data_IF_454342206913
#
_entry.id   IF_454342206913
#
_cell.length_a   1.000
_cell.length_b   1.000
_cell.length_c   1.000
_cell.angle_alpha   90.00
_cell.angle_beta   90.00
_cell.angle_gamma   90.00
#
_symmetry.space_group_name_H-M   'P 1'
#
loop_
_entity.id
_entity.type
_entity.pdbx_description
1 polymer ?
#
# COMPACT_ATOMS: atom_id res chain seq x y z
N UNK A 1 11.73 -0.08 0.94
CA UNK A 1 10.97 -0.93 1.33
C UNK A 1 9.97 -1.16 0.76
N UNK A 2 8.64 -2.33 1.41
CA UNK A 2 7.78 -2.50 0.39
C UNK A 2 6.67 -1.80 -0.59
N UNK A 3 6.69 -0.35 0.35
CA UNK A 3 6.10 0.46 -0.57
C UNK A 3 6.56 1.15 -1.83
N UNK A 4 8.12 1.24 -1.40
CA UNK A 4 8.79 1.14 -2.87
C UNK A 4 8.58 0.30 -4.25
N UNK A 5 8.79 -0.99 -3.06
CA UNK A 5 8.87 -1.97 -4.42
C UNK A 5 7.76 -2.28 -4.86
N UNK A 6 6.11 -1.87 -4.75
CA UNK A 6 4.93 -1.81 -4.50
C UNK A 6 5.02 -0.82 -6.11
N UNK A 7 5.72 0.32 -5.70
CA UNK A 7 5.56 1.45 -6.82
C UNK A 7 6.42 1.18 -8.18
N UNK A 8 7.33 0.82 -7.64
CA UNK A 8 8.17 -0.40 -8.85
C UNK A 8 7.81 -1.29 -9.53
N UNK A 9 6.79 -2.33 -9.06
CA UNK A 9 6.27 -2.96 -10.14
C UNK A 9 4.90 -2.35 -10.66
N UNK A 10 3.95 -1.54 -9.86
CA UNK A 10 3.31 -0.78 -10.99
C UNK A 10 3.78 -0.04 -12.16
N UNK A 11 4.93 0.28 -11.74
CA UNK A 11 5.61 1.46 -12.93
C UNK A 11 6.46 0.25 -13.91
N UNK A 12 6.40 -0.90 -13.46
CA UNK A 12 6.87 -2.40 -14.48
C UNK A 12 5.73 -2.27 -15.10
N UNK A 13 4.37 -2.71 -14.68
CA UNK A 13 3.07 -3.43 -15.45
C UNK A 13 2.41 -2.20 -16.23
N UNK A 14 2.73 -0.50 -15.40
CA UNK A 14 2.09 0.50 -16.64
C UNK A 14 3.09 0.59 -17.98
N UNK A 15 4.38 0.25 -18.30
CA UNK A 15 5.30 0.39 -18.97
C UNK A 15 5.20 -1.18 -19.76
N UNK A 16 4.58 -2.23 -19.37
CA UNK A 16 4.21 -3.32 -20.44
C UNK A 16 2.74 -3.10 -21.11
N UNK A 17 2.20 -2.69 -20.35
CA UNK A 17 0.78 -2.37 -20.80
C UNK A 17 0.90 -1.16 -22.11
N UNK A 18 1.44 -0.05 -21.84
CA UNK A 18 2.31 0.73 -22.76
C UNK A 18 2.89 0.33 -23.87
N UNK A 19 3.62 -0.86 -23.70
CA UNK A 19 4.73 -1.53 -24.79
C UNK A 19 3.42 -2.41 -25.63
N UNK A 20 2.53 -3.14 -25.07
CA UNK A 20 1.51 -3.77 -25.56
C UNK A 20 0.71 -2.95 -26.23
N UNK A 21 -0.06 -1.25 -25.90
CA UNK A 21 -0.69 -1.01 -26.58
C UNK A 21 -0.41 -0.40 -27.99
N UNK A 22 0.98 -0.06 -27.69
CA UNK A 22 1.80 0.28 -28.92
C UNK A 22 1.71 -0.80 -29.95
N UNK A 23 2.31 -2.03 -29.56
CA UNK A 23 1.98 -3.42 -30.48
C UNK A 23 0.81 -3.74 -31.28
N UNK A 24 -0.25 -3.95 -30.30
CA UNK A 24 -2.04 -3.50 -30.52
C UNK A 24 -2.34 -3.15 -31.75
N UNK A 25 -2.06 -1.30 -31.42
CA UNK A 25 -1.76 -0.26 -32.14
C UNK A 25 -1.39 -0.88 -33.67
N UNK A 26 -0.46 -0.91 -33.68
CA UNK A 26 0.54 -1.78 -35.07
C UNK A 26 0.02 -2.75 -35.90
N UNK A 27 -0.41 -3.54 -34.93
CA UNK A 27 -1.11 -4.65 -35.17
C UNK A 27 -2.44 -4.39 -35.82
N UNK A 28 -3.53 -3.76 -35.75
CA UNK A 28 -4.47 -3.05 -35.90
C UNK A 28 -4.24 -2.27 -37.26
N UNK A 29 -3.28 -1.34 -37.53
CA UNK A 29 -2.90 -0.62 -38.94
C UNK A 29 -2.61 -1.70 -39.76
N UNK A 30 -2.24 -2.93 -39.48
CA UNK A 30 -1.91 -3.71 -40.52
C UNK A 30 -3.49 -4.75 -40.53
N UNK A 31 -4.53 -4.52 -39.82
CA UNK A 31 -5.23 -5.77 -40.42
C UNK A 31 -4.85 -7.23 -39.35
N UNK A 32 -4.72 -7.09 -38.00
CA UNK A 32 -4.32 -8.20 -37.78
C UNK A 32 -5.09 -7.97 -35.65
N UNK A 33 -5.70 -8.83 -35.95
CA UNK A 33 -6.67 -8.84 -34.40
C UNK A 33 -5.80 -8.57 -33.50
N UNK A 34 -4.41 -9.05 -33.41
CA UNK A 34 -3.78 -9.11 -32.06
C UNK A 34 -3.54 -9.77 -30.47
N UNK A 35 -4.90 -10.79 -31.22
CA UNK A 35 -5.88 -11.58 -29.99
C UNK A 35 -4.69 -11.42 -28.54
N UNK A 36 -3.44 -12.46 -29.01
CA UNK A 36 -2.52 -12.48 -28.01
C UNK A 36 -2.31 -11.69 -26.84
N UNK A 37 -2.00 -10.39 -27.60
CA UNK A 37 -1.38 -9.18 -27.18
C UNK A 37 -2.08 -8.77 -26.04
N UNK A 38 -3.61 -8.98 -26.91
CA UNK A 38 -5.00 -8.19 -26.40
C UNK A 38 -4.87 -9.02 -24.63
N UNK A 39 -4.91 -10.31 -24.62
CA UNK A 39 -4.85 -11.39 -23.86
C UNK A 39 -3.99 -10.83 -22.85
N UNK A 40 -2.61 -10.85 -23.04
CA UNK A 40 -1.54 -10.36 -22.39
C UNK A 40 -1.98 -9.31 -21.68
N UNK A 41 -2.21 -7.84 -21.92
CA UNK A 41 -3.00 -7.32 -21.83
C UNK A 41 -3.74 -6.88 -20.96
N UNK A 42 -4.58 -7.74 -20.67
CA UNK A 42 -5.49 -8.05 -19.84
C UNK A 42 -5.42 -8.81 -18.50
N UNK A 43 -4.10 -9.27 -18.86
CA UNK A 43 -3.97 -10.22 -17.33
C UNK A 43 -2.55 -9.20 -16.51
N UNK A 44 -2.22 -8.60 -17.64
CA UNK A 44 -1.32 -6.54 -16.90
C UNK A 44 -2.44 -6.07 -16.39
N UNK A 45 -3.67 -5.85 -17.09
CA UNK A 45 -4.69 -4.68 -16.52
C UNK A 45 -5.32 -5.79 -14.96
N UNK A 46 -5.37 -6.97 -14.77
CA UNK A 46 -5.70 -7.64 -13.52
C UNK A 46 -5.09 -7.80 -12.59
N UNK A 47 -3.81 -7.12 -13.01
CA UNK A 47 -2.43 -7.31 -12.28
C UNK A 47 -2.61 -6.16 -11.57
N UNK A 48 -2.81 -5.20 -12.49
CA UNK A 48 -2.36 -3.60 -11.49
C UNK A 48 -3.57 -3.58 -10.62
N UNK A 49 -5.05 -3.68 -11.57
CA UNK A 49 -5.96 -3.91 -10.07
C UNK A 49 -6.10 -4.41 -8.16
N UNK A 50 -4.87 -4.99 -8.37
CA UNK A 50 -4.87 -5.35 -7.24
C UNK A 50 -3.79 -4.58 -6.51
N UNK A 51 -2.90 -3.87 -7.08
CA UNK A 51 -2.08 -2.48 -6.35
C UNK A 51 -3.03 -1.20 -6.61
N UNK A 52 -3.80 -0.77 -7.26
CA UNK A 52 -4.75 0.30 -7.16
C UNK A 52 -6.29 0.28 -7.69
N UNK A 53 -7.09 0.53 -7.20
CA UNK A 53 -9.04 0.44 -8.09
C UNK A 53 -8.82 1.38 -9.60
N UNK A 54 -8.86 0.73 -10.30
CA UNK A 54 -8.83 1.32 -11.57
C UNK A 54 -10.14 0.83 -12.60
N UNK A 55 -9.91 2.33 -13.49
CA UNK A 55 -11.61 2.12 -14.51
C UNK A 55 -10.88 2.19 -15.95
N UNK A 56 -10.83 1.01 -16.72
CA UNK A 56 -10.78 1.02 -17.45
C UNK A 56 -11.43 0.51 -18.75
N UNK A 57 -11.16 1.67 -19.66
CA UNK A 57 -12.43 1.94 -21.09
C UNK A 57 -11.59 1.73 -22.36
N UNK A 58 -12.25 1.39 -23.21
CA UNK A 58 -11.58 1.22 -24.29
C UNK A 58 -12.69 2.18 -25.17
N UNK A 59 -12.01 2.89 -26.32
CA UNK A 59 -12.49 3.65 -27.56
C UNK A 59 -11.81 3.46 -29.06
N UNK A 60 -12.31 3.82 -29.79
CA UNK A 60 -11.58 3.71 -31.27
C UNK A 60 -11.55 4.96 -31.57
N UNK A 61 -9.65 4.99 -32.38
CA UNK A 61 -9.35 6.25 -32.50
C UNK A 61 -9.51 6.56 -34.13
N UNK A 62 -9.57 7.14 -34.79
CA UNK A 62 -9.47 7.80 -36.53
C UNK A 62 -7.76 7.63 -36.28
N UNK A 63 -6.44 6.94 -36.92
CA UNK A 63 -5.32 7.32 -37.06
C UNK A 63 -5.04 7.38 -38.40
N UNK A 64 -5.70 8.31 -39.17
CA UNK A 64 -5.79 8.69 -40.92
C UNK A 64 -6.61 7.68 -41.76
N UNK A 65 -6.86 8.91 -42.62
CA UNK A 65 -7.49 7.70 -43.87
C UNK A 65 -8.53 7.15 -43.89
N UNK A 66 -9.47 7.36 -41.90
CA UNK A 66 -10.91 6.56 -41.86
C UNK A 66 -10.64 4.91 -40.90
N UNK A 67 -8.73 5.00 -40.89
CA UNK A 67 -8.75 3.78 -39.94
C UNK A 67 -8.87 4.25 -38.72
N UNK A 68 -9.60 2.90 -38.44
CA UNK A 68 -9.92 2.98 -36.51
C UNK A 68 -9.08 2.15 -36.11
N UNK A 69 -8.48 2.46 -34.75
CA UNK A 69 -7.84 1.28 -34.31
C UNK A 69 -8.18 1.61 -32.49
N UNK A 70 -7.84 0.72 -31.53
CA UNK A 70 -8.16 0.80 -30.76
C UNK A 70 -7.57 1.69 -29.94
N UNK A 71 -7.75 2.31 -28.96
CA UNK A 71 -7.21 2.75 -27.82
C UNK A 71 -8.09 2.56 -26.49
N UNK A 72 -6.68 2.02 -25.25
CA UNK A 72 -7.41 2.17 -23.92
C UNK A 72 -7.05 3.20 -23.39
N UNK A 73 -7.69 3.46 -22.48
CA UNK A 73 -7.39 4.28 -21.38
C UNK A 73 -7.92 4.39 -19.74
N UNK A 74 -6.57 3.89 -19.29
CA UNK A 74 -6.75 3.49 -17.56
C UNK A 74 -6.66 4.65 -16.66
N UNK A 75 -7.59 4.63 -15.90
CA UNK A 75 -7.55 5.58 -14.95
C UNK A 75 -7.75 5.06 -13.39
N UNK A 76 -7.37 6.10 -12.40
CA UNK A 76 -8.05 5.52 -10.93
C UNK A 76 -9.38 5.91 -11.19
N UNK A 77 -10.02 4.33 -10.28
CA UNK A 77 -11.39 5.07 -10.00
C UNK A 77 -11.85 6.26 -9.29
N UNK A 78 -11.01 7.44 -8.86
CA UNK A 78 -11.38 8.30 -8.02
C UNK A 78 -11.26 9.58 -8.97
N UNK A 79 -11.97 10.44 -8.73
CA UNK A 79 -11.90 11.60 -9.89
C UNK A 79 -10.59 12.28 -9.89
N UNK A 80 -10.64 12.97 -10.88
CA UNK A 80 -9.56 14.49 -10.75
C UNK A 80 -8.95 14.21 -11.91
N UNK A 81 -7.66 14.41 -12.01
CA UNK A 81 -6.48 13.88 -12.83
C UNK A 81 -5.94 13.02 -12.13
N UNK A 82 -6.20 11.94 -12.78
CA UNK A 82 -5.98 10.25 -12.34
C UNK A 82 -5.75 9.44 -13.12
N UNK A 83 -5.29 9.77 -14.66
CA UNK A 83 -5.15 9.26 -15.61
C UNK A 83 -3.17 8.14 -15.72
N UNK A 84 -4.22 7.12 -15.73
CA UNK A 84 -2.50 5.65 -15.48
C UNK A 84 -2.29 5.61 -16.58
N UNK A 85 -3.20 5.61 -17.60
CA UNK A 85 -2.47 5.30 -19.42
C UNK A 85 -3.60 5.82 -20.41
N UNK A 86 -3.20 6.43 -21.51
CA UNK A 86 -4.19 7.06 -22.52
C UNK A 86 -3.36 6.53 -24.05
N UNK A 87 -3.73 5.69 -24.22
CA UNK A 87 -3.29 4.79 -25.83
C UNK A 87 -1.40 4.50 -25.32
N UNK A 88 -0.93 5.32 -26.59
CA UNK A 88 0.57 4.97 -26.54
C UNK A 88 1.00 5.83 -24.61
N UNK A 89 0.55 6.74 -24.28
CA UNK A 89 1.28 7.41 -23.11
C UNK A 89 0.75 6.80 -21.64
N UNK A 90 1.53 6.82 -20.77
CA UNK A 90 1.74 6.03 -19.62
C UNK A 90 2.64 7.35 -18.51
N UNK A 91 1.54 6.94 -17.76
CA UNK A 91 2.23 7.91 -16.21
C UNK A 91 3.56 7.16 -15.56
N UNK A 92 4.36 7.70 -14.75
CA UNK A 92 5.18 7.19 -13.67
C UNK A 92 4.58 7.64 -12.68
N UNK A 93 4.28 6.24 -11.50
CA UNK A 93 3.85 6.64 -10.26
C UNK A 93 5.51 6.77 -9.21
N UNK A 94 5.39 7.60 -8.47
CA UNK A 94 6.66 8.01 -7.51
C UNK A 94 5.87 7.66 -5.71
N UNK A 95 6.77 7.88 -5.04
CA UNK A 95 6.70 7.66 -3.44
C UNK A 95 7.70 8.92 -2.92
N UNK A 96 7.24 9.59 -2.32
CA UNK A 96 7.94 10.01 -1.09
C UNK A 96 8.40 9.28 0.51
N UNK A 97 9.10 9.88 1.10
CA UNK A 97 9.94 9.09 1.77
C UNK A 97 8.86 9.79 3.39
N UNK A 98 9.32 9.56 4.92
CA UNK A 98 8.86 9.43 6.00
C UNK A 98 8.58 11.28 6.07
N UNK A 99 9.61 12.11 5.45
CA UNK A 99 10.09 13.50 6.08
C UNK A 99 8.73 14.28 4.73
N UNK A 100 8.62 13.26 3.82
CA UNK A 100 7.34 13.69 2.79
C UNK A 100 5.81 12.92 3.42
N UNK A 101 5.59 12.29 4.30
CA UNK A 101 4.54 11.48 4.26
C UNK A 101 4.42 10.49 3.64
N UNK A 102 4.96 10.06 3.23
CA UNK A 102 4.78 8.74 2.02
C UNK A 102 3.79 9.06 0.90
N UNK A 103 4.04 10.15 0.36
CA UNK A 103 2.92 10.78 -0.71
C UNK A 103 3.46 9.90 -1.81
N UNK A 104 2.38 9.83 -2.45
CA UNK A 104 2.22 8.90 -3.69
C UNK A 104 1.75 10.07 -4.70
N UNK A 105 2.96 10.07 -5.98
CA UNK A 105 2.17 11.31 -6.86
C UNK A 105 2.33 10.62 -8.28
N UNK A 106 1.68 10.96 -9.16
CA UNK A 106 1.56 10.80 -10.76
C UNK A 106 1.77 11.32 -11.67
N UNK A 107 3.19 11.24 -12.24
CA UNK A 107 3.92 11.94 -13.15
C UNK A 107 2.98 12.44 -14.34
N UNK A 108 3.39 13.01 -15.20
CA UNK A 108 3.42 13.80 -16.49
C UNK A 108 2.92 12.28 -17.49
N UNK A 109 1.90 12.07 -18.41
CA UNK A 109 1.52 11.13 -19.16
C UNK A 109 2.96 10.99 -20.77
N UNK A 110 3.50 10.21 -20.81
CA UNK A 110 4.98 9.80 -21.49
C UNK A 110 4.75 9.02 -22.23
N UNK A 111 5.53 9.30 -23.67
CA UNK A 111 5.41 8.39 -24.41
C UNK A 111 6.50 6.85 -24.13
N UNK A 112 6.78 5.84 -24.99
CA UNK A 112 8.09 5.13 -24.24
C UNK A 112 9.09 5.32 -24.33
N UNK A 113 9.74 6.54 -25.69
CA UNK A 113 10.84 6.87 -24.97
C UNK A 113 11.17 8.75 -24.14
N UNK A 114 10.10 8.72 -23.31
CA UNK A 114 9.98 9.94 -23.02
C UNK A 114 10.22 11.28 -23.65
N UNK A 115 9.93 11.07 -24.77
CA UNK A 115 9.88 12.63 -25.77
C UNK A 115 8.89 13.56 -25.67
N UNK A 116 7.91 12.91 -26.42
CA UNK A 116 6.63 13.31 -25.99
C UNK A 116 5.13 13.30 -25.21
N UNK A 117 5.03 14.21 -24.75
CA UNK A 117 4.27 13.97 -23.47
C UNK A 117 3.03 14.44 -24.23
N UNK A 118 1.64 13.63 -23.43
CA UNK A 118 0.35 13.38 -23.66
C UNK A 118 -0.04 15.16 -23.69
N UNK A 119 -0.49 15.80 -24.64
CA UNK A 119 -1.34 16.90 -25.05
C UNK A 119 -2.04 17.49 -23.76
N UNK A 120 -2.45 17.05 -23.53
CA UNK A 120 -3.99 17.03 -22.45
C UNK A 120 -3.40 16.63 -21.16
N UNK A 121 -2.04 16.37 -20.96
CA UNK A 121 -1.83 15.98 -19.25
C UNK A 121 -0.59 17.56 -18.80
N UNK A 122 -1.07 18.07 -18.34
CA UNK A 122 -0.46 19.51 -18.03
C UNK A 122 0.87 19.42 -16.66
N UNK A 123 0.37 18.40 -15.54
CA UNK A 123 1.05 18.87 -14.29
C UNK A 123 1.08 17.54 -13.51
N UNK A 124 2.15 16.80 -12.79
CA UNK A 124 2.06 15.92 -11.47
C UNK A 124 1.19 16.33 -10.82
N UNK A 125 0.50 14.85 -10.37
CA UNK A 125 -0.58 15.01 -9.28
C UNK A 125 -0.46 14.07 -8.01
N UNK A 126 -0.41 15.09 -6.88
CA UNK A 126 -0.17 14.28 -5.68
C UNK A 126 -1.34 13.53 -5.43
N UNK A 127 -1.50 12.36 -5.16
CA UNK A 127 -3.24 11.27 -4.69
C UNK A 127 -2.93 12.05 -3.29
N UNK A 128 -4.45 11.78 -3.10
CA UNK A 128 -5.02 12.12 -1.59
C UNK A 128 -4.72 10.86 -1.09
N UNK A 129 -5.60 10.60 0.26
CA UNK A 129 -5.59 9.51 1.15
C UNK A 129 -6.79 8.59 0.75
N UNK A 130 -7.61 9.15 0.14
CA UNK A 130 -8.49 8.13 -0.35
C UNK A 130 -8.53 7.58 -1.98
N UNK A 131 -7.47 8.23 -2.38
CA UNK A 131 -7.18 8.17 -4.10
C UNK A 131 -6.47 6.69 -4.70
N UNK A 132 -5.97 5.79 -3.58
CA UNK A 132 -5.35 4.56 -3.69
C UNK A 132 -5.97 3.41 -3.84
N UNK A 133 -6.70 2.73 -3.25
CA UNK A 133 -6.99 1.48 -2.69
C UNK A 133 -6.08 0.39 -3.12
N UNK A 134 -6.24 -0.72 -2.96
CA UNK A 134 -5.64 -1.73 -3.22
C UNK A 134 -4.03 -1.77 -2.40
N UNK A 135 -3.13 -2.69 -2.85
CA UNK A 135 -1.83 -2.92 -1.99
C UNK A 135 -1.00 -1.52 -1.58
N UNK A 136 -0.96 -0.69 -2.78
CA UNK A 136 -0.95 0.75 -2.32
C UNK A 136 -1.36 1.43 -1.53
N UNK A 137 -2.31 1.59 -0.88
CA UNK A 137 -3.11 2.30 0.01
C UNK A 137 -2.79 1.60 1.29
N UNK A 138 -2.53 0.31 1.46
CA UNK A 138 -2.65 -0.45 2.76
C UNK A 138 -1.26 -0.42 3.28
N UNK A 139 -0.41 -0.25 2.39
CA UNK A 139 1.30 0.04 2.25
C UNK A 139 1.39 1.54 3.17
N UNK A 140 0.84 2.08 2.72
CA UNK A 140 0.99 3.36 2.75
C UNK A 140 0.60 4.28 4.33
N UNK A 141 -1.20 3.34 4.61
CA UNK A 141 -1.67 3.02 5.83
C UNK A 141 -0.78 2.95 6.99
N UNK A 142 0.00 1.76 6.88
CA UNK A 142 0.75 0.87 7.70
C UNK A 142 2.15 1.60 7.61
N UNK A 143 2.05 2.59 7.23
CA UNK A 143 3.60 3.98 7.30
C UNK A 143 3.10 5.09 7.87
N UNK A 144 1.45 5.19 8.19
CA UNK A 144 1.72 6.73 8.22
C UNK A 144 0.14 6.90 9.04
N UNK A 145 -0.87 5.61 9.50
CA UNK A 145 -1.65 5.83 10.67
C UNK A 145 -0.95 6.11 12.11
N UNK A 146 -1.91 6.52 12.64
CA UNK A 146 -1.27 7.20 13.75
C UNK A 146 -2.69 6.39 14.95
N UNK A 147 -4.37 6.14 14.61
CA UNK A 147 -4.99 6.08 15.69
C UNK A 147 -5.30 6.86 16.32
N UNK A 148 -5.49 6.80 17.50
CA UNK A 148 -5.69 8.12 18.74
C UNK A 148 -4.67 9.11 18.57
N UNK A 149 -3.95 8.77 18.37
CA UNK A 149 -2.42 9.34 17.76
C UNK A 149 -2.68 10.56 17.05
N UNK A 150 -3.81 10.62 16.12
CA UNK A 150 -3.87 11.26 14.81
C UNK A 150 -4.36 12.55 15.61
N UNK A 151 -3.98 13.99 14.67
CA UNK A 151 -4.21 15.31 14.88
C UNK A 151 -5.62 15.61 14.14
N UNK A 152 -6.31 16.81 14.78
CA UNK A 152 -7.84 17.13 14.19
C UNK A 152 -7.73 17.70 12.36
N UNK A 153 -6.44 18.18 12.18
CA UNK A 153 -5.99 18.17 10.63
C UNK A 153 -5.91 16.85 10.10
N UNK A 154 -5.51 15.96 10.19
CA UNK A 154 -5.42 14.62 9.37
C UNK A 154 -6.71 13.83 9.46
N UNK A 155 -7.57 13.76 11.00
CA UNK A 155 -9.57 14.23 10.82
C UNK A 155 -10.14 14.67 9.88
N UNK A 156 -9.50 15.53 9.36
CA UNK A 156 -10.23 16.33 8.58
C UNK A 156 -9.95 15.49 7.49
N UNK A 157 -8.89 15.52 7.04
CA UNK A 157 -8.43 14.34 5.97
C UNK A 157 -9.08 13.04 5.55
N UNK A 158 -8.98 12.83 6.70
CA UNK A 158 -9.31 11.25 7.07
C UNK A 158 -10.16 11.36 7.81
N UNK A 159 -11.30 10.39 7.71
CA UNK A 159 -12.69 10.70 8.82
C UNK A 159 -12.12 9.43 10.35
N UNK A 160 -11.86 8.65 9.27
CA UNK A 160 -11.89 7.26 9.84
C UNK A 160 -10.00 7.08 10.76
N UNK A 161 -9.16 8.67 9.93
CA UNK A 161 -7.36 8.66 10.93
C UNK A 161 -7.36 8.31 12.71
N UNK A 162 -9.02 8.78 13.32
CA UNK A 162 -8.41 7.97 14.20
C UNK A 162 -8.52 6.06 15.19
N UNK A 163 -9.38 5.63 14.16
CA UNK A 163 -9.79 3.77 14.11
C UNK A 163 -8.40 3.63 13.60
N UNK A 164 -7.93 4.03 12.14
CA UNK A 164 -6.90 3.26 11.61
C UNK A 164 -5.73 3.44 12.49
N UNK A 165 -4.71 2.06 12.57
CA UNK A 165 -3.81 2.01 13.25
C UNK A 165 -2.32 1.05 12.31
N UNK A 166 -1.31 2.51 11.92
CA UNK A 166 0.02 1.39 11.25
C UNK A 166 0.87 1.58 12.69
N UNK A 167 2.04 1.47 11.75
CA UNK A 167 3.03 1.15 12.96
C UNK A 167 3.52 2.40 13.66
N UNK A 168 3.48 3.57 13.47
CA UNK A 168 3.64 4.89 13.95
C UNK A 168 2.64 5.02 15.34
N UNK A 169 1.43 4.32 15.42
CA UNK A 169 0.69 4.08 16.54
C UNK A 169 1.23 3.03 17.52
N UNK A 170 1.36 2.20 17.17
CA UNK A 170 2.17 1.17 17.70
C UNK A 170 3.56 1.37 18.46
N UNK A 171 4.06 2.04 17.77
CA UNK A 171 5.51 3.17 18.40
C UNK A 171 5.09 4.35 19.22
N UNK A 172 4.11 5.05 18.90
CA UNK A 172 3.65 6.18 20.22
C UNK A 172 2.85 5.36 21.04
N UNK A 173 2.44 3.94 20.96
CA UNK A 173 1.57 3.53 22.00
C UNK A 173 2.72 3.05 22.96
N UNK A 174 4.10 2.56 22.80
CA UNK A 174 5.37 1.81 23.40
C UNK A 174 6.07 3.48 24.04
N UNK A 175 5.95 4.62 23.05
CA UNK A 175 6.53 5.84 23.46
C UNK A 175 5.63 6.88 24.74
N UNK A 176 4.68 6.48 24.34
CA UNK A 176 3.46 6.64 25.72
C UNK A 176 4.08 5.97 27.12
N UNK A 177 3.87 4.48 26.97
CA UNK A 177 4.71 3.97 27.84
C UNK A 177 5.46 4.40 28.59
N UNK A 178 7.14 4.63 27.89
CA UNK A 178 8.33 4.46 28.33
C UNK A 178 8.25 6.34 28.94
N UNK A 179 7.80 7.11 28.51
CA UNK A 179 7.69 8.66 29.19
C UNK A 179 7.09 8.69 29.97
N UNK A 180 5.53 7.74 30.19
CA UNK A 180 5.20 8.09 31.62
C UNK A 180 5.37 7.11 32.54
N UNK A 181 6.44 6.10 32.09
CA UNK A 181 7.11 5.59 33.13
C UNK A 181 8.56 6.23 33.80
N UNK A 182 8.64 6.77 32.69
CA UNK A 182 10.54 7.62 33.13
C UNK A 182 9.73 8.75 34.01
N UNK A 183 8.80 9.51 33.91
CA UNK A 183 8.28 10.63 34.24
C UNK A 183 7.77 10.42 35.89
N UNK A 184 7.00 8.98 36.26
CA UNK A 184 7.16 8.73 37.43
C UNK A 184 7.75 8.27 38.00
N UNK A 185 8.66 7.87 37.56
CA UNK A 185 10.17 6.92 38.23
C UNK A 185 10.93 8.71 38.88
N UNK A 186 11.07 9.42 37.73
CA UNK A 186 11.69 10.39 38.08
C UNK A 186 11.48 11.23 38.97
N UNK A 187 9.73 11.55 39.50
CA UNK A 187 9.18 12.17 39.99
C UNK A 187 9.52 12.21 41.82
N UNK A 188 9.40 10.38 41.60
CA UNK A 188 9.71 9.52 42.72
C UNK A 188 10.90 9.64 43.59
N UNK A 189 11.78 10.03 42.51
CA UNK A 189 12.90 10.10 42.73
C UNK A 189 14.24 12.09 43.11
N UNK A 190 12.79 12.63 43.17
CA UNK A 190 13.03 14.31 43.29
C UNK A 190 12.84 14.80 44.46
N UNK A 191 13.77 15.09 45.68
CA UNK A 191 13.46 15.05 46.86
C UNK A 191 14.48 17.05 47.02
N UNK A 192 13.93 17.68 47.81
CA UNK A 192 14.74 18.76 47.85
C UNK A 192 15.75 18.57 49.25
N UNK A 193 17.40 18.31 49.30
CA UNK A 193 17.96 18.56 50.55
C UNK A 193 18.39 16.74 50.71
N UNK A 194 18.15 15.84 49.42
CA UNK A 194 18.13 14.82 50.21
C UNK A 194 19.26 14.35 49.32
N UNK A 195 20.39 14.13 49.55
CA UNK A 195 21.56 13.29 48.99
C UNK A 195 21.29 12.23 47.64
N UNK A 196 21.73 12.02 46.46
CA UNK A 196 21.28 11.03 45.33
C UNK A 196 20.14 11.69 44.80
N UNK A 197 19.32 12.49 45.43
CA UNK A 197 18.04 12.81 44.52
C UNK A 197 18.41 13.86 42.84
N UNK A 198 17.77 13.45 42.01
CA UNK A 198 17.39 13.34 40.75
C UNK A 198 16.86 12.94 39.61
N UNK A 199 17.10 12.70 38.72
CA UNK A 199 16.53 11.72 37.57
C UNK A 199 17.09 10.77 37.10
N UNK A 200 16.08 9.63 37.61
CA UNK A 200 16.91 8.12 37.23
C UNK A 200 17.30 8.23 35.19
N UNK A 201 16.23 8.38 34.61
CA UNK A 201 16.05 8.45 32.98
C UNK A 201 16.00 9.61 32.45
N UNK A 202 16.74 9.41 31.56
CA UNK A 202 16.64 10.48 30.72
C UNK A 202 16.76 10.36 28.99
N UNK A 203 16.60 11.22 27.97
CA UNK A 203 16.29 10.86 26.61
C UNK A 203 18.39 11.00 26.40
N UNK A 204 18.30 9.93 26.21
CA UNK A 204 19.91 9.55 25.61
C UNK A 204 20.16 10.47 24.25
N UNK A 205 19.61 10.91 23.56
CA UNK A 205 20.02 11.29 22.08
C UNK A 205 19.76 13.04 22.61
N UNK A 206 19.12 13.34 23.42
CA UNK A 206 19.09 14.87 23.89
C UNK A 206 18.32 14.51 25.39
N UNK A 207 19.37 15.51 26.11
CA UNK A 207 18.67 15.00 27.72
C UNK A 207 17.93 16.56 27.54
N UNK A 208 16.80 16.82 28.29
CA UNK A 208 15.60 17.63 28.07
C UNK A 208 14.18 17.65 27.51
N UNK A 209 14.93 16.80 26.04
CA UNK A 209 13.29 16.28 25.40
C UNK A 209 12.75 14.66 26.09
N UNK A 210 11.57 15.06 25.26
CA UNK A 210 10.60 13.81 25.90
C UNK A 210 11.24 12.23 25.35
N UNK A 211 11.37 11.88 26.80
CA UNK A 211 12.10 10.22 26.91
C UNK A 211 10.75 9.07 26.05
N UNK A 212 11.22 8.54 25.01
CA UNK A 212 10.48 8.07 24.13
C UNK A 212 10.84 6.26 24.29
N UNK A 213 10.19 5.09 23.70
CA UNK A 213 10.74 3.89 24.05
C UNK A 213 12.67 3.64 23.30
N UNK A 214 12.32 4.37 21.76
CA UNK A 214 13.85 4.51 21.41
C UNK A 214 15.18 5.26 22.40
N UNK A 215 14.64 5.98 22.75
CA UNK A 215 15.67 6.73 23.17
C UNK A 215 16.15 6.99 25.11
N UNK A 216 15.35 6.30 25.36
CA UNK A 216 14.96 6.22 27.22
C UNK A 216 16.31 5.39 27.65
N UNK A 217 16.87 5.73 28.20
CA UNK A 217 18.84 5.70 28.74
C UNK A 217 18.67 5.98 30.01
N UNK A 218 19.28 5.87 31.37
CA UNK A 218 19.56 5.70 32.72
C UNK A 218 20.41 7.36 32.48
N UNK A 219 20.20 8.61 33.58
CA UNK A 219 20.50 9.12 34.12
C UNK A 219 22.38 9.27 33.65
N UNK A 220 22.91 10.31 33.56
CA UNK A 220 24.35 10.34 33.35
C UNK A 220 24.88 10.36 35.09
N UNK A 221 23.94 11.13 35.82
CA UNK A 221 24.08 11.28 37.19
C UNK A 221 24.23 9.93 37.71
N UNK A 222 23.11 9.39 37.17
CA UNK A 222 22.71 7.64 38.08
C UNK A 222 24.25 7.10 37.91
N UNK A 223 24.54 7.12 36.10
CA UNK A 223 25.39 6.29 35.91
C UNK A 223 26.84 6.69 37.00
N UNK A 224 26.80 7.72 36.90
CA UNK A 224 28.15 8.12 37.88
C UNK A 224 27.49 8.14 39.36
N UNK A 225 26.66 7.65 40.12
CA UNK A 225 26.90 7.51 41.48
C UNK A 225 26.46 8.94 41.80
N UNK A 226 25.73 9.69 41.19
CA UNK A 226 25.60 11.16 42.09
C UNK A 226 24.45 11.00 42.18
N UNK A 227 23.21 10.31 41.46
CA UNK A 227 21.84 10.09 41.66
C UNK A 227 21.57 8.28 42.09
N UNK A 228 20.87 8.57 42.93
CA UNK A 228 20.60 6.99 43.13
C UNK A 228 19.20 7.01 43.87
N UNK A 229 18.45 5.49 44.12
CA UNK A 229 17.35 5.17 44.01
C UNK A 229 16.76 5.87 45.48
N UNK A 230 15.90 6.61 46.01
CA UNK A 230 16.17 6.99 47.13
C UNK A 230 15.19 5.99 48.21
N UNK A 231 15.73 5.85 49.16
CA UNK A 231 14.35 5.09 50.00
C UNK A 231 13.52 5.76 51.07
N UNK A 232 13.87 7.30 51.14
CA UNK A 232 13.19 8.31 51.79
C UNK A 232 13.21 9.36 50.74
N UNK A 233 11.95 10.38 50.80
CA UNK A 233 12.59 11.50 50.27
C UNK A 233 12.50 12.48 51.31
N UNK A 234 12.11 12.09 52.68
CA UNK A 234 12.24 13.08 53.91
C UNK A 234 13.83 13.17 54.15
N UNK A 235 14.72 14.45 54.50
CA UNK A 235 15.93 14.66 54.68
C UNK A 235 15.88 14.49 55.88
N UNK A 236 15.27 14.71 56.44
CA UNK A 236 15.17 14.15 58.63
C UNK A 236 14.98 12.61 58.58
N UNK A 237 14.45 11.51 57.68
CA UNK A 237 14.05 10.32 57.55
C UNK A 237 15.18 9.53 58.65
N UNK A 238 14.85 8.60 59.36
CA UNK A 238 15.38 7.45 59.82
C UNK A 238 16.33 6.65 58.71
N UNK A 239 17.63 6.02 58.92
CA UNK A 239 18.83 5.34 57.85
C UNK A 239 17.86 3.71 57.51
N UNK A 240 16.87 3.75 58.38
CA UNK A 240 16.01 2.51 57.78
C UNK A 240 14.57 2.55 57.41
N UNK A 241 14.30 3.98 56.68
CA UNK A 241 13.22 4.40 56.20
C UNK A 241 13.36 3.79 54.73
N UNK A 242 12.40 3.21 54.51
CA UNK A 242 12.06 2.61 53.00
C UNK A 242 10.62 2.80 52.53
N UNK A 243 9.90 4.16 53.20
CA UNK A 243 8.48 4.50 52.51
C UNK A 243 8.58 4.77 50.68
N UNK A 244 10.04 5.02 50.14
CA UNK A 244 9.85 5.61 49.16
C UNK A 244 9.93 4.48 48.03
N UNK A 245 10.74 3.37 48.62
CA UNK A 245 11.02 1.91 48.01
C UNK A 245 9.49 0.98 47.66
N UNK A 246 8.75 1.63 48.60
CA UNK A 246 7.67 0.76 48.58
C UNK A 246 6.96 1.91 47.39
N UNK A 247 7.15 2.85 47.20
CA UNK A 247 6.45 3.86 46.09
C UNK A 247 6.76 3.74 44.87
N UNK A 248 7.94 3.14 44.47
CA UNK A 248 8.67 2.59 43.58
C UNK A 248 7.91 1.33 43.19
N UNK A 249 7.97 0.79 43.79
CA UNK A 249 6.86 -1.09 43.32
C UNK A 249 5.75 -0.31 43.23
N UNK A 250 4.72 0.21 44.03
CA UNK A 250 3.54 0.70 43.41
C UNK A 250 3.14 1.11 42.16
N UNK A 251 4.40 1.80 41.27
CA UNK A 251 4.60 1.99 39.98
C UNK A 251 3.86 1.30 39.26
N UNK A 252 4.14 0.43 39.26
CA UNK A 252 3.85 -0.63 38.23
C UNK A 252 2.52 -0.89 38.36
N UNK A 253 1.83 -1.07 39.74
CA UNK A 253 0.33 -1.86 40.04
C UNK A 253 -0.32 -0.43 40.07
N UNK A 254 -0.10 0.62 40.10
CA UNK A 254 -0.88 1.80 40.22
C UNK A 254 -1.46 2.34 39.07
N UNK A 255 -2.64 2.93 38.54
CA UNK A 255 -3.19 3.90 37.58
C UNK A 255 -2.76 4.45 37.24
N UNK A 256 -2.00 4.81 36.09
CA UNK A 256 -1.24 6.31 35.36
C UNK A 256 -2.10 6.78 34.49
N UNK A 257 -2.08 8.29 34.52
CA UNK A 257 -3.22 9.01 33.22
C UNK A 257 -2.04 8.78 32.06
N UNK A 258 -2.64 8.42 30.71
CA UNK A 258 -1.56 7.84 29.74
C UNK A 258 -2.62 9.00 28.56
N UNK A 259 -1.99 10.30 27.95
CA UNK A 259 -2.85 11.05 27.51
C UNK A 259 -2.06 10.79 25.92
N UNK A 260 -2.32 10.59 24.47
CA UNK A 260 -1.96 10.22 23.40
C UNK A 260 -1.38 11.79 23.34
N UNK A 261 -1.56 13.17 24.08
CA UNK A 261 -1.44 14.33 23.16
C UNK A 261 0.29 14.66 24.23
N UNK A 262 0.78 14.14 25.07
CA UNK A 262 2.16 13.64 25.95
C UNK A 262 2.69 13.53 24.89
N UNK A 263 2.48 12.26 24.31
CA UNK A 263 3.82 12.06 22.86
C UNK A 263 3.57 12.62 22.01
N UNK A 264 2.26 13.13 21.29
CA UNK A 264 2.25 13.98 20.12
C UNK A 264 1.36 15.28 20.04
N UNK A 265 1.60 16.42 20.24
CA UNK A 265 1.06 17.67 20.42
C UNK A 265 0.08 17.94 19.33
N UNK A 266 -0.92 18.10 19.64
CA UNK A 266 -2.13 18.07 18.92
C UNK A 266 -3.29 16.77 19.07
N UNK A 267 -2.74 15.77 19.41
CA UNK A 267 -3.57 14.52 19.17
C UNK A 267 -5.07 14.64 19.65
N UNK A 268 -5.59 14.39 19.21
CA UNK A 268 -6.88 14.39 19.71
C UNK A 268 -8.26 13.20 20.07
N UNK A 269 -7.15 11.98 20.70
CA UNK A 269 -7.25 10.75 21.66
C UNK A 269 -7.46 11.51 22.71
N UNK A 270 -8.24 10.45 23.25
CA UNK A 270 -8.71 10.73 25.15
C UNK A 270 -7.29 9.55 26.05
N UNK A 271 -7.40 10.74 26.91
CA UNK A 271 -6.62 9.66 27.59
C UNK A 271 -7.37 8.90 28.78
N UNK A 272 -6.50 7.76 29.31
CA UNK A 272 -6.89 6.56 29.87
C UNK A 272 -6.36 6.36 31.00
N UNK A 273 -6.87 6.03 31.93
CA UNK A 273 -5.91 5.66 33.26
C UNK A 273 -6.00 4.10 33.31
N UNK A 274 -4.86 3.77 33.33
CA UNK A 274 -4.31 2.33 33.76
C UNK A 274 -3.04 2.05 34.08
N UNK A 275 -3.26 0.98 34.56
CA UNK A 275 -1.96 0.18 34.92
C UNK A 275 -0.77 0.28 33.58
N UNK A 276 0.54 -0.04 33.95
CA UNK A 276 1.94 -0.02 32.81
C UNK A 276 1.52 -1.41 32.23
N UNK A 277 1.14 -2.80 33.15
CA UNK A 277 0.82 -4.13 32.34
C UNK A 277 -0.41 -3.88 31.88
N UNK A 278 -1.56 -2.92 32.38
CA UNK A 278 -2.86 -3.01 31.10
C UNK A 278 -2.65 -2.47 30.26
N UNK A 279 -1.86 -1.48 29.93
CA UNK A 279 -1.35 -0.88 28.97
C UNK A 279 -0.62 -1.54 28.20
N UNK A 280 0.76 -2.58 28.13
CA UNK A 280 1.08 -3.30 27.47
C UNK A 280 0.23 -4.09 26.52
N UNK A 281 -0.54 -5.18 27.87
CA UNK A 281 -1.33 -6.20 27.56
C UNK A 281 -2.96 -5.47 26.37
N UNK A 282 -3.06 -3.99 26.62
CA UNK A 282 -3.80 -3.35 25.64
C UNK A 282 -3.19 -3.31 24.16
N UNK A 283 -2.10 -3.16 24.50
CA UNK A 283 -1.35 -2.87 22.99
C UNK A 283 -1.14 -4.28 22.70
N UNK A 284 -0.89 -4.80 23.16
CA UNK A 284 -0.59 -6.57 22.31
C UNK A 284 -2.65 -7.24 21.97
N UNK A 285 -3.45 -6.66 22.80
CA UNK A 285 -4.72 -6.85 22.38
C UNK A 285 -5.10 -6.98 21.06
N UNK A 286 -4.73 -5.12 20.59
CA UNK A 286 -4.98 -4.30 19.77
C UNK A 286 -4.34 -4.75 18.57
N UNK A 287 -3.33 -5.19 18.53
CA UNK A 287 -2.26 -5.69 17.69
C UNK A 287 -2.76 -7.19 17.06
N UNK A 288 -3.39 -7.99 18.21
CA UNK A 288 -3.98 -9.28 17.62
C UNK A 288 -5.01 -8.90 17.04
N UNK A 289 -6.01 -8.38 17.93
CA UNK A 289 -7.18 -7.62 16.35
C UNK A 289 -7.17 -6.98 15.61
N UNK A 290 -6.39 -6.63 15.23
CA UNK A 290 -5.84 -5.41 14.11
C UNK A 290 -5.49 -6.64 13.05
N UNK A 291 -4.23 -7.65 13.37
CA UNK A 291 -4.04 -8.37 12.78
C UNK A 291 -5.34 -9.68 12.20
N UNK A 292 -5.88 -10.16 13.10
CA UNK A 292 -6.88 -10.75 13.24
C UNK A 292 -8.03 -10.69 11.67
N UNK A 293 -8.51 -9.12 12.18
CA UNK A 293 -9.33 -8.31 11.82
C UNK A 293 -9.25 -8.02 9.95
N UNK A 294 -7.68 -8.04 10.06
CA UNK A 294 -7.10 -7.92 8.31
C UNK A 294 -7.03 -9.37 7.77
N UNK A 295 -6.87 -10.55 8.91
CA UNK A 295 -6.37 -11.68 7.89
C UNK A 295 -8.09 -12.41 7.47
N UNK A 296 -9.02 -11.91 8.52
CA UNK A 296 -10.84 -12.36 8.08
C UNK A 296 -10.80 -11.58 7.27
N UNK A 297 -10.43 -10.51 6.80
CA UNK A 297 -10.86 -9.35 5.69
C UNK A 297 -9.94 -9.53 4.06
N UNK A 298 -9.01 -10.51 4.38
CA UNK A 298 -8.06 -11.28 3.33
C UNK A 298 -8.45 -11.98 2.67
N UNK A 299 -9.32 -13.34 3.95
CA UNK A 299 -9.51 -14.11 3.44
C UNK A 299 -11.18 -14.03 3.02
N UNK A 300 -11.91 -12.88 3.16
CA UNK A 300 -13.35 -12.86 2.66
C UNK A 300 -13.00 -12.11 1.04
N UNK A 301 -12.05 -11.50 1.07
CA UNK A 301 -11.68 -10.50 -0.40
C UNK A 301 -11.28 -11.76 -1.49
N UNK A 302 -10.21 -12.66 -0.81
CA UNK A 302 -9.76 -14.10 -1.78
C UNK A 302 -11.08 -15.03 -2.35
N UNK A 303 -11.60 -15.18 -1.28
CA UNK A 303 -13.43 -15.86 -1.29
C UNK A 303 -13.85 -15.19 -2.61
N UNK A 304 -14.24 -13.98 -2.59
CA UNK A 304 -15.22 -13.28 -3.04
C UNK A 304 -14.15 -13.12 -4.65
N UNK A 305 -12.50 -12.94 -4.88
CA UNK A 305 -12.23 -13.02 -5.98
C UNK A 305 -12.22 -14.04 -6.76
N UNK A 306 -12.01 -15.06 -6.12
CA UNK A 306 -12.10 -16.49 -6.78
C UNK A 306 -13.48 -16.89 -6.83
N UNK A 307 -14.68 -16.51 -6.75
CA UNK A 307 -16.06 -16.51 -7.29
C UNK A 307 -16.04 -15.49 -8.44
N UNK A 308 -15.65 -14.34 -8.81
CA UNK A 308 -15.55 -13.24 -9.18
C UNK A 308 -14.99 -14.07 -10.90
N UNK A 309 -13.63 -14.88 -10.48
CA UNK A 309 -12.85 -15.43 -11.68
C UNK A 309 -14.04 -16.40 -12.33
N UNK A 310 -14.21 -17.31 -11.47
CA UNK A 310 -15.39 -18.52 -11.75
C UNK A 310 -16.32 -18.09 -12.56
N UNK A 311 -16.83 -16.83 -11.77
CA UNK A 311 -18.23 -16.41 -12.41
C UNK A 311 -17.85 -15.87 -14.34
N UNK A 312 -16.76 -14.97 -14.00
CA UNK A 312 -15.83 -14.61 -15.45
C UNK A 312 -15.47 -15.99 -16.66
N UNK A 313 -15.32 -16.82 -16.11
CA UNK A 313 -14.36 -17.61 -16.95
C UNK A 313 -15.80 -18.86 -17.19
N UNK A 314 -17.30 -18.75 -16.36
CA UNK A 314 -18.30 -19.33 -17.25
C UNK A 314 -19.30 -18.54 -17.81
N UNK A 315 -18.75 -17.27 -18.07
CA UNK A 315 -19.56 -16.48 -19.23
C UNK A 315 -18.49 -16.70 -20.50
N UNK A 316 -16.94 -16.02 -20.15
CA UNK A 316 -16.12 -15.86 -20.98
C UNK A 316 -14.88 -17.17 -21.78
N UNK A 317 -15.19 -18.44 -20.70
CA UNK A 317 -14.36 -19.87 -20.63
C UNK A 317 -15.20 -20.21 -22.45
N UNK A 318 -13.79 -20.48 -22.96
CA UNK A 318 -14.14 -21.38 -24.33
C UNK A 318 -14.71 -22.61 -24.02
N UNK A 319 -15.56 -23.38 -24.11
CA UNK A 319 -15.56 -24.57 -23.93
C UNK A 319 -14.69 -25.46 -24.93
N UNK A 320 -13.77 -26.30 -24.73
CA UNK A 320 -13.00 -26.90 -25.03
C UNK A 320 -13.27 -28.27 -26.18
N UNK A 321 -14.54 -28.58 -25.86
CA UNK A 321 -15.31 -29.57 -26.78
C UNK A 321 -16.01 -28.50 -27.79
N UNK A 322 -16.91 -27.33 -27.70
CA UNK A 322 -17.11 -26.79 -28.37
C UNK A 322 -15.97 -26.72 -30.14
N UNK A 323 -14.58 -26.06 -29.06
CA UNK A 323 -13.52 -25.86 -30.34
C UNK A 323 -12.88 -27.02 -30.51
N UNK A 324 -12.47 -28.17 -30.02
CA UNK A 324 -12.09 -28.92 -30.48
C UNK A 324 -13.36 -29.44 -32.08
N UNK A 325 -14.59 -29.12 -31.83
CA UNK A 325 -15.42 -29.64 -32.57
C UNK A 325 -15.50 -29.08 -33.93
N UNK A 326 -15.13 -27.31 -33.74
CA UNK A 326 -15.29 -26.09 -34.11
C UNK A 326 -14.06 -26.87 -35.60
N UNK A 327 -12.36 -27.02 -34.71
CA UNK A 327 -11.18 -27.29 -34.97
C UNK A 327 -11.44 -28.43 -36.10
N UNK A 328 -11.99 -29.68 -35.62
CA UNK A 328 -12.27 -30.61 -36.80
C UNK A 328 -13.10 -30.41 -37.71
N UNK A 329 -13.79 -29.50 -37.82
CA UNK A 329 -15.17 -28.69 -39.10
C UNK A 329 -13.59 -27.86 -40.10
N UNK A 330 -13.31 -27.29 -39.39
CA UNK A 330 -12.32 -26.25 -40.45
C UNK A 330 -11.29 -27.49 -41.13
N UNK A 331 -10.60 -28.46 -39.81
CA UNK A 331 -9.84 -29.03 -40.71
C UNK A 331 -10.14 -30.05 -41.48
N UNK A 332 -11.79 -30.49 -41.88
CA UNK A 332 -12.58 -31.35 -42.49
C UNK A 332 -12.64 -30.36 -44.03
N UNK A 333 -13.10 -29.08 -43.66
CA UNK A 333 -13.47 -28.13 -44.76
C UNK A 333 -11.63 -27.97 -45.41
N UNK A 334 -10.76 -27.75 -44.91
CA UNK A 334 -9.75 -27.68 -45.35
C UNK A 334 -9.09 -28.82 -46.76
N UNK A 335 -9.19 -29.97 -45.72
CA UNK A 335 -8.92 -31.10 -46.86
C UNK A 335 -9.70 -31.30 -47.90
N UNK A 336 -11.04 -30.66 -47.40
CA UNK A 336 -11.64 -31.11 -48.76
C UNK A 336 -11.38 -29.97 -49.70
N UNK A 337 -11.16 -29.05 -49.30
CA UNK A 337 -10.66 -27.63 -49.85
C UNK A 337 -9.49 -27.92 -51.05
N UNK A 338 -8.60 -28.60 -50.43
CA UNK A 338 -7.43 -29.33 -50.71
C UNK A 338 -7.65 -30.27 -52.12
N UNK A 339 -8.62 -31.34 -51.94
CA UNK A 339 -9.01 -32.51 -52.59
C UNK A 339 -9.32 -31.81 -53.69
N UNK A 340 -10.01 -30.52 -53.53
CA UNK A 340 -10.97 -30.14 -54.89
C UNK A 340 -9.98 -29.28 -55.89
N UNK A 341 -8.88 -28.83 -55.13
CA UNK A 341 -7.79 -27.88 -55.83
C UNK A 341 -6.98 -29.14 -56.62
N UNK A 342 -6.92 -30.38 -56.07
CA UNK A 342 -5.72 -31.11 -56.42
C UNK A 342 -6.53 -31.81 -58.15
N UNK A 343 -8.33 -32.19 -58.08
CA UNK A 343 -9.11 -32.76 -59.07
C UNK A 343 -9.13 -31.24 -60.38
N UNK A 344 -9.01 -29.85 -59.71
CA UNK A 344 -8.60 -28.79 -60.50
C UNK A 344 -7.52 -28.97 -61.40
N UNK A 345 -6.49 -29.38 -60.77
CA UNK A 345 -5.22 -29.09 -61.48
C UNK A 345 -5.20 -30.57 -61.73
N UNK A 346 -5.54 -31.78 -61.92
CA UNK A 346 -5.83 -33.12 -62.87
C UNK A 346 -6.90 -32.78 -64.20
N UNK A 347 -7.94 -31.92 -63.69
CA UNK A 347 -8.71 -31.87 -64.74
C UNK A 347 -8.26 -30.58 -65.70
N UNK A 348 -7.29 -29.13 -65.44
CA UNK A 348 -6.65 -28.59 -66.46
C UNK A 348 -5.49 -29.33 -66.89
N UNK A 349 -4.56 -29.91 -66.47
CA UNK A 349 -3.61 -31.09 -66.70
C UNK A 349 -4.09 -31.50 -67.74
N UNK A 350 -5.53 -32.33 -68.14
CA UNK A 350 -5.76 -33.22 -68.78
C UNK A 350 -6.42 -32.18 -69.62
N UNK A 351 -6.71 -31.10 -70.23
CA UNK A 351 -7.31 -29.70 -70.69
C UNK A 351 -6.02 -29.66 -71.36
N UNK A 352 -5.36 -29.08 -70.96
CA UNK A 352 -3.54 -28.58 -71.55
C UNK A 352 -3.39 -29.53 -72.04
N UNK A 353 -3.29 -31.27 -71.57
CA UNK A 353 -2.38 -31.96 -72.53
C UNK A 353 -3.45 -32.48 -73.36
N UNK A 354 -4.05 -32.59 -73.68
CA UNK A 354 -5.62 -33.19 -74.24
C UNK A 354 -5.71 -32.26 -75.47
N UNK A 355 -5.52 -30.85 -75.28
CA UNK A 355 -5.50 -30.56 -76.66
C UNK A 355 -4.51 -30.05 -77.16
N UNK A 356 -3.42 -31.09 -77.24
CA UNK A 356 -2.00 -30.83 -78.35
C UNK A 356 -1.82 -32.25 -78.67
N UNK A 357 -2.99 -32.36 -79.96
CA UNK A 357 -2.71 -33.49 -80.52
C UNK A 357 -3.61 -33.33 -82.07
#
# INVERSE_FOLDING_TARGET
GYLKQDVDEINSILSQIQELNVAIRNSDIRGDEGLELRDQRNLLLDTLSQHMKIDVTYSMEDVGGGLMVEKLTVKLATGGKNTLIDGEFATKVSTGDEANGYEVKLGALRDMDNKKQNPQDIDPVTLGDTDLYGSLQSLREMLTEKGEYSTQAEINNDKDATVKRGIPYYQMALDSLANEFAEQMNALNQAQGVTGAGDLFMNRDNPGDKITAGNIAISKDWAEGKVHMLSSTDPNAPSDDRSNLARFLEVFSKEHRIDPSDIRQGAVGSSVSMSFEDWLLRTQSTLAEDQMGTTAKLNNYLTVNNTVYTDRDSVSGVDLNDEATNLMVYQKAYTAACRLMTVLEEALDSLINGMVV
#
